data_IF_720485644540
#
_entry.id   IF_720485644540
#
_cell.length_a   1.000
_cell.length_b   1.000
_cell.length_c   1.000
_cell.angle_alpha   90.00
_cell.angle_beta   90.00
_cell.angle_gamma   90.00
#
_symmetry.space_group_name_H-M   'P 1'
#
loop_
_entity.id
_entity.type
_entity.pdbx_description
1 polymer ?
#
# COMPACT_ATOMS: atom_id res chain seq x y z
N UNK A 1 16.52 -2.45 -14.26
CA UNK A 1 15.66 -2.64 -13.49
C UNK A 1 14.25 -2.26 -14.83
N UNK A 2 13.54 -3.15 -15.25
CA UNK A 2 12.59 -2.80 -16.63
C UNK A 2 11.27 -2.08 -16.34
N UNK A 3 10.76 -1.62 -14.92
CA UNK A 3 9.42 -0.91 -14.91
C UNK A 3 10.03 0.20 -14.36
N UNK A 4 11.06 1.10 -14.10
CA UNK A 4 11.09 2.25 -13.60
C UNK A 4 12.27 2.65 -13.47
N UNK A 5 12.96 3.82 -14.23
CA UNK A 5 13.93 4.66 -14.40
C UNK A 5 14.26 5.15 -12.97
N UNK A 6 15.57 5.03 -12.97
CA UNK A 6 16.43 5.97 -11.40
C UNK A 6 16.06 7.03 -11.08
N UNK A 7 14.95 7.78 -12.05
CA UNK A 7 14.35 9.15 -11.71
C UNK A 7 13.05 8.73 -11.33
N UNK A 8 12.60 8.16 -11.57
CA UNK A 8 11.47 7.52 -11.47
C UNK A 8 11.32 6.71 -9.73
N UNK A 9 11.92 6.21 -9.98
CA UNK A 9 12.73 5.78 -8.54
C UNK A 9 12.73 7.11 -7.44
N UNK A 10 13.73 7.85 -7.60
CA UNK A 10 13.99 8.82 -7.01
C UNK A 10 12.78 9.69 -6.29
N UNK A 11 11.90 10.30 -7.51
CA UNK A 11 10.41 10.66 -7.35
C UNK A 11 9.67 10.08 -6.18
N UNK A 12 9.72 8.87 -6.61
CA UNK A 12 8.46 8.19 -5.76
C UNK A 12 9.11 7.26 -4.11
N UNK A 13 10.35 8.03 -4.23
CA UNK A 13 11.63 8.13 -2.81
C UNK A 13 10.99 9.09 -1.94
N UNK A 14 11.10 10.30 -2.70
CA UNK A 14 11.21 11.71 -2.27
C UNK A 14 9.84 12.24 -1.89
N UNK A 15 8.84 11.71 -2.78
CA UNK A 15 7.41 11.75 -2.34
C UNK A 15 7.12 10.99 -0.88
N UNK A 16 7.35 9.63 -0.88
CA UNK A 16 7.01 8.73 0.32
C UNK A 16 7.52 9.35 1.48
N UNK A 17 9.13 10.41 1.95
CA UNK A 17 9.49 10.68 2.66
C UNK A 17 8.65 12.09 3.20
N UNK A 18 7.93 12.89 2.12
CA UNK A 18 7.61 13.92 2.09
C UNK A 18 5.97 13.63 2.77
N UNK A 19 5.27 12.41 2.29
CA UNK A 19 4.27 11.90 3.24
C UNK A 19 4.16 11.42 4.61
N UNK A 20 5.57 10.73 4.49
CA UNK A 20 5.53 10.25 5.94
C UNK A 20 6.01 11.53 7.02
N UNK A 21 6.67 12.17 6.47
CA UNK A 21 6.64 13.75 7.54
C UNK A 21 5.72 14.49 7.63
N UNK A 22 4.35 14.45 6.87
CA UNK A 22 3.58 14.88 7.12
C UNK A 22 2.29 14.22 8.08
N UNK A 23 3.02 12.82 8.46
CA UNK A 23 2.05 12.07 9.46
C UNK A 23 0.89 11.51 8.18
N UNK A 24 0.54 12.05 7.26
CA UNK A 24 -0.26 11.19 6.50
C UNK A 24 -0.31 9.68 6.67
N UNK A 25 0.98 8.98 6.54
CA UNK A 25 0.77 7.55 6.65
C UNK A 25 0.52 6.87 7.59
N UNK A 26 0.46 7.61 8.55
CA UNK A 26 0.25 7.01 10.04
C UNK A 26 -0.85 6.76 10.33
N UNK A 27 -2.10 6.26 9.39
CA UNK A 27 -3.54 5.81 9.90
C UNK A 27 -3.38 4.82 8.36
N UNK A 28 -3.81 3.78 8.99
CA UNK A 28 -4.04 3.38 7.95
C UNK A 28 -5.13 3.26 7.06
N UNK A 29 -5.99 3.85 6.83
CA UNK A 29 -7.10 4.58 6.09
C UNK A 29 -6.89 5.84 5.20
N UNK A 30 -6.08 6.06 5.25
CA UNK A 30 -4.62 7.52 4.58
C UNK A 30 -3.92 6.71 3.80
N UNK A 31 -3.34 5.52 4.12
CA UNK A 31 -2.41 4.64 3.37
C UNK A 31 -2.92 3.54 2.63
N UNK A 32 -4.64 3.88 2.36
CA UNK A 32 -5.19 2.76 1.77
C UNK A 32 -5.91 3.66 1.01
N UNK A 33 -6.41 5.20 1.40
CA UNK A 33 -7.20 5.88 0.14
C UNK A 33 -5.38 6.43 -0.63
N UNK A 34 -4.55 6.63 -0.43
CA UNK A 34 -3.54 6.44 -1.10
C UNK A 34 -3.29 5.69 -2.52
N UNK A 35 -3.26 4.84 -1.86
CA UNK A 35 -3.36 3.06 -2.64
C UNK A 35 -4.26 2.92 -3.54
N UNK A 36 -5.34 3.47 -3.37
CA UNK A 36 -6.47 3.41 -3.82
C UNK A 36 -6.89 4.83 -5.10
N UNK A 37 -5.76 5.51 -4.87
CA UNK A 37 -5.91 6.79 -6.17
C UNK A 37 -5.59 6.67 -7.25
N UNK A 38 -6.28 6.58 -8.00
CA UNK A 38 -5.98 6.60 -9.48
C UNK A 38 -5.64 8.09 -10.07
N UNK A 39 -4.42 8.14 -10.21
CA UNK A 39 -3.50 8.65 -10.90
C UNK A 39 -4.06 8.97 -13.00
N UNK A 40 -3.49 10.09 -13.11
CA UNK A 40 -4.07 9.92 -14.18
C UNK A 40 -2.88 9.63 -15.91
N UNK A 41 -1.96 8.80 -14.94
CA UNK A 41 -0.96 7.80 -15.68
C UNK A 41 -1.27 6.79 -15.67
N UNK A 42 -2.16 5.81 -15.58
CA UNK A 42 -2.41 4.65 -16.33
C UNK A 42 -1.59 3.48 -16.39
N UNK A 43 -0.30 3.77 -16.69
CA UNK A 43 1.10 2.93 -17.14
C UNK A 43 1.59 3.15 -15.99
N UNK A 44 1.35 3.85 -14.78
CA UNK A 44 2.37 3.82 -13.23
C UNK A 44 1.76 3.87 -12.75
N UNK A 45 0.32 4.11 -12.46
CA UNK A 45 -0.65 4.28 -11.44
C UNK A 45 -0.46 3.04 -10.16
N UNK A 46 -0.57 3.14 -9.08
CA UNK A 46 -0.37 2.57 -7.97
C UNK A 46 -1.92 0.97 -8.09
N UNK A 47 -2.99 2.09 -8.36
CA UNK A 47 -3.78 1.17 -8.16
C UNK A 47 -3.84 1.10 -10.51
N UNK A 48 -4.07 -0.40 -10.32
CA UNK A 48 -3.93 -0.15 -12.40
C UNK A 48 -5.34 -0.97 -12.52
N UNK A 49 -5.62 -0.13 -13.32
CA UNK A 49 -7.01 0.07 -14.30
C UNK A 49 -6.66 -0.19 -15.36
N UNK A 50 -6.21 -1.37 -16.52
CA UNK A 50 -6.03 -1.13 -17.78
C UNK A 50 -6.77 -2.41 -18.08
N UNK A 51 -7.23 -2.07 -19.69
CA UNK A 51 -7.84 -2.92 -20.24
C UNK A 51 -8.37 -4.45 -20.15
N UNK A 52 -6.67 -5.20 -19.52
CA UNK A 52 -6.49 -6.48 -19.95
C UNK A 52 -5.96 -6.51 -18.17
N UNK A 53 -5.65 -5.65 -17.08
CA UNK A 53 -4.72 -5.66 -16.05
C UNK A 53 -5.55 -4.86 -15.23
N UNK A 54 -5.90 -5.65 -14.29
CA UNK A 54 -6.36 -4.57 -13.04
C UNK A 54 -5.45 -4.66 -11.64
N UNK A 55 -5.90 -4.18 -10.54
CA UNK A 55 -5.59 -4.70 -9.18
C UNK A 55 -7.16 -5.13 -9.06
N UNK A 56 -6.53 -6.42 -8.29
CA UNK A 56 -7.79 -6.80 -7.73
C UNK A 56 -7.97 -7.04 -6.20
N UNK A 57 -7.23 -6.68 -5.36
CA UNK A 57 -6.76 -6.26 -4.21
C UNK A 57 -5.73 -5.95 -3.37
N UNK A 58 -5.81 -5.25 -2.39
CA UNK A 58 -4.79 -4.55 -1.42
C UNK A 58 -4.61 -5.24 -0.58
N UNK A 59 -3.34 -5.55 -0.06
CA UNK A 59 -2.77 -6.19 1.12
C UNK A 59 -2.06 -5.17 1.47
N UNK A 60 -2.01 -4.84 2.71
CA UNK A 60 -1.42 -3.50 3.86
C UNK A 60 -0.94 -5.00 5.10
N UNK A 61 0.27 -4.45 5.47
CA UNK A 61 0.83 -4.79 6.98
C UNK A 61 1.46 -3.67 7.39
N UNK A 62 1.30 -3.57 8.46
CA UNK A 62 1.48 -2.44 9.65
C UNK A 62 2.26 -3.41 10.55
N UNK A 63 3.73 -3.25 10.68
CA UNK A 63 4.98 -4.09 11.90
C UNK A 63 4.63 -2.83 13.02
N UNK A 64 4.78 -3.45 13.59
CA UNK A 64 5.63 -2.59 15.11
C UNK A 64 5.84 -3.79 16.05
N UNK A 65 6.63 -3.37 17.30
CA UNK A 65 6.99 -4.28 18.20
C UNK A 65 6.60 -5.51 18.65
N UNK A 66 5.42 -5.32 18.67
CA UNK A 66 4.50 -5.80 19.91
C UNK A 66 3.48 -6.81 18.73
N UNK A 67 2.88 -5.88 17.74
CA UNK A 67 1.63 -6.60 16.64
C UNK A 67 2.09 -6.49 15.81
N UNK A 68 1.42 -7.29 14.44
CA UNK A 68 1.88 -7.37 13.46
C UNK A 68 -0.10 -7.35 12.57
N UNK A 69 -0.40 -6.17 12.11
CA UNK A 69 -1.46 -6.14 11.92
C UNK A 69 -1.51 -6.29 10.31
N UNK A 70 -2.52 -7.41 9.71
CA UNK A 70 -2.63 -7.03 8.33
C UNK A 70 -3.67 -6.91 7.98
N UNK A 71 -4.07 -6.29 6.92
CA UNK A 71 -5.37 -6.19 6.08
C UNK A 71 -5.68 -6.26 4.76
N UNK A 72 -6.35 -6.98 4.37
CA UNK A 72 -6.95 -7.42 2.82
C UNK A 72 -7.95 -6.75 2.64
N UNK A 73 -8.03 -6.41 1.50
CA UNK A 73 -9.29 -5.61 1.01
C UNK A 73 -9.17 -6.22 -1.06
N UNK A 74 -10.24 -7.09 -0.84
CA UNK A 74 -11.15 -7.16 -2.32
C UNK A 74 -11.73 -6.43 -2.80
N UNK A 75 -11.30 -6.12 -3.83
CA UNK A 75 -11.84 -4.65 -4.97
C UNK A 75 -13.21 -5.34 -5.36
N UNK A 76 -13.10 -6.35 -6.07
CA UNK A 76 -13.92 -7.10 -6.81
C UNK A 76 -14.88 -7.23 -6.28
N UNK A 77 -15.54 -7.94 -4.93
CA UNK A 77 -16.32 -8.49 -3.80
C UNK A 77 -16.11 -7.29 -3.11
N UNK A 78 -15.70 -6.26 -2.38
CA UNK A 78 -15.82 -5.17 -2.07
C UNK A 78 -15.43 -5.68 -0.52
N UNK A 79 -15.20 -6.66 0.26
CA UNK A 79 -14.69 -7.49 1.38
C UNK A 79 -13.75 -6.74 1.97
N UNK A 80 -13.60 -6.97 3.15
CA UNK A 80 -12.78 -6.65 3.99
C UNK A 80 -11.81 -7.63 5.12
N UNK A 81 -11.24 -7.85 5.26
CA UNK A 81 -10.05 -8.98 6.14
C UNK A 81 -9.47 -8.11 6.95
N UNK A 82 -9.35 -8.09 8.32
CA UNK A 82 -8.06 -7.54 9.22
C UNK A 82 -7.88 -8.83 9.77
N UNK A 83 -6.70 -8.44 10.59
CA UNK A 83 -6.23 -9.91 10.86
C UNK A 83 -4.43 -9.30 11.68
N UNK A 84 -5.25 -9.37 13.51
CA UNK A 84 -4.02 -8.85 14.26
C UNK A 84 -2.98 -10.58 14.83
N UNK A 85 -1.71 -9.97 14.46
CA UNK A 85 -1.05 -10.76 15.04
C UNK A 85 -0.53 -10.84 16.07
N UNK A 86 -0.20 -10.85 17.51
CA UNK A 86 0.64 -11.04 18.76
C UNK A 86 2.04 -11.34 18.11
N UNK A 87 2.86 -10.30 18.23
CA UNK A 87 4.76 -10.77 17.87
C UNK A 87 4.58 -11.67 19.32
N UNK A 88 4.63 -11.35 20.23
CA UNK A 88 4.96 -12.33 21.20
C UNK A 88 4.59 -13.91 21.14
N UNK A 89 4.13 -14.52 20.22
CA UNK A 89 4.43 -15.95 19.50
C UNK A 89 5.46 -16.41 19.05
N UNK A 90 6.25 -15.46 18.11
CA UNK A 90 7.52 -15.94 17.46
C UNK A 90 8.66 -15.83 18.34
N UNK A 91 9.02 -15.62 19.52
CA UNK A 91 10.08 -15.81 20.20
C UNK A 91 10.24 -16.79 21.32
N UNK A 92 9.79 -18.13 20.82
CA UNK A 92 9.81 -19.12 21.59
C UNK A 92 10.92 -20.69 20.77
#
# INVERSE_FOLDING_TARGET
>A
STLYSLSQKKERHQWYKDKIALGEMKHWDNAMQFHLQSNNNTENAILMKREHVGTVSVTSVKLSDETTEMKYLDLQNKEEIKVNLNTAVLNK
#
